data_IF_860869048655
#
_entry.id   IF_860869048655
#
_cell.length_a   1.000
_cell.length_b   1.000
_cell.length_c   1.000
_cell.angle_alpha   90.00
_cell.angle_beta   90.00
_cell.angle_gamma   90.00
#
_symmetry.space_group_name_H-M   'P 1'
#
loop_
_entity.id
_entity.type
_entity.pdbx_description
1 polymer ?
#
# COMPACT_ATOMS: atom_id res chain seq x y z
N UNK A 1 6.57 -29.37 -17.07
CA UNK A 1 6.98 -27.64 -16.62
C UNK A 1 6.41 -27.44 -15.77
N UNK A 2 7.35 -26.90 -14.88
CA UNK A 2 6.95 -26.46 -13.69
C UNK A 2 7.23 -24.70 -13.67
N UNK A 3 6.10 -23.97 -13.50
CA UNK A 3 6.40 -22.54 -13.88
C UNK A 3 6.26 -22.09 -12.54
N UNK A 4 8.02 -21.65 -12.24
CA UNK A 4 8.73 -20.65 -11.78
C UNK A 4 7.73 -19.23 -11.43
N UNK A 5 6.77 -19.32 -10.49
CA UNK A 5 6.49 -18.09 -9.66
C UNK A 5 7.13 -17.91 -8.48
N UNK A 6 8.18 -17.22 -8.81
CA UNK A 6 9.04 -17.23 -7.92
C UNK A 6 9.88 -15.90 -8.26
N UNK A 7 9.44 -14.46 -7.63
CA UNK A 7 9.57 -13.46 -7.93
C UNK A 7 9.18 -12.20 -6.79
N UNK A 8 7.96 -12.12 -6.85
CA UNK A 8 7.19 -10.88 -5.78
C UNK A 8 6.87 -10.81 -4.69
N UNK A 9 7.49 -12.83 -4.33
CA UNK A 9 7.34 -12.98 -2.95
C UNK A 9 8.21 -12.30 -1.70
N UNK A 10 9.40 -12.49 -1.61
CA UNK A 10 10.25 -11.97 -0.49
C UNK A 10 10.22 -10.78 -0.25
N UNK A 11 9.91 -9.69 -0.88
CA UNK A 11 10.00 -8.51 0.24
C UNK A 11 8.79 -8.21 1.09
N UNK A 12 7.48 -8.21 0.84
CA UNK A 12 6.56 -8.63 1.65
C UNK A 12 6.43 -9.69 2.42
N UNK A 13 6.94 -10.88 2.17
CA UNK A 13 7.59 -11.93 2.74
C UNK A 13 8.34 -11.76 4.21
N UNK A 14 9.60 -10.73 4.39
CA UNK A 14 10.38 -10.96 5.25
C UNK A 14 9.24 -9.41 5.90
N UNK A 15 8.73 -8.91 5.89
CA UNK A 15 7.60 -8.10 6.97
C UNK A 15 6.54 -8.86 7.59
N UNK A 16 6.20 -9.80 6.54
CA UNK A 16 4.72 -10.67 7.05
C UNK A 16 5.98 -11.62 7.92
N UNK A 17 7.00 -12.43 7.33
CA UNK A 17 7.70 -13.37 8.34
C UNK A 17 7.12 -13.03 10.07
N UNK A 18 7.55 -11.79 10.51
CA UNK A 18 7.46 -11.64 11.85
C UNK A 18 6.01 -11.38 12.46
N UNK A 19 4.61 -11.26 11.72
CA UNK A 19 3.76 -11.32 12.38
C UNK A 19 2.74 -12.80 12.69
N UNK A 20 3.28 -13.99 12.23
CA UNK A 20 3.49 -15.07 12.74
C UNK A 20 3.83 -15.48 14.42
N UNK A 21 4.68 -15.06 15.11
CA UNK A 21 4.41 -15.34 16.08
C UNK A 21 4.03 -14.35 17.09
N UNK A 22 2.91 -13.13 16.36
CA UNK A 22 2.42 -12.29 17.23
C UNK A 22 0.89 -13.02 16.95
N UNK A 23 0.49 -13.71 15.77
CA UNK A 23 -1.07 -14.11 16.04
C UNK A 23 -1.09 -15.62 17.02
N UNK A 24 -0.04 -16.29 17.23
CA UNK A 24 -0.34 -17.03 17.67
C UNK A 24 -0.46 -17.02 19.19
N UNK A 25 -0.27 -15.60 20.00
CA UNK A 25 0.36 -15.25 21.50
C UNK A 25 -1.20 -14.78 21.64
N UNK A 26 -2.30 -13.94 21.18
CA UNK A 26 -2.95 -13.21 21.48
C UNK A 26 -4.34 -13.65 21.39
N UNK A 27 -5.32 -13.99 22.13
CA UNK A 27 -7.08 -14.26 21.90
C UNK A 27 -7.41 -13.14 21.09
N UNK A 28 -8.54 -13.08 20.95
CA UNK A 28 -9.25 -13.06 19.83
C UNK A 28 -8.94 -11.44 19.57
N UNK A 29 -8.94 -10.46 18.44
CA UNK A 29 -7.95 -9.45 18.10
C UNK A 29 -8.99 -8.52 18.19
N UNK A 30 -8.21 -7.72 19.61
CA UNK A 30 -9.14 -6.24 20.28
C UNK A 30 -9.19 -5.15 19.03
N UNK A 31 -10.31 -4.75 19.71
CA UNK A 31 -10.48 -3.51 18.60
C UNK A 31 -9.67 -2.42 18.85
N UNK A 32 -8.81 -1.81 18.08
CA UNK A 32 -8.03 -0.51 18.39
C UNK A 32 -8.72 0.22 19.03
N UNK A 33 -7.91 1.08 19.81
CA UNK A 33 -7.95 2.18 20.53
C UNK A 33 -7.87 3.63 19.47
N UNK A 34 -8.61 4.80 19.22
CA UNK A 34 -8.85 5.95 18.71
C UNK A 34 -8.52 7.05 20.00
N UNK A 35 -7.06 8.18 19.24
CA UNK A 35 -6.98 9.42 20.43
C UNK A 35 -8.63 9.65 20.64
N UNK A 36 -8.72 10.40 21.58
CA UNK A 36 -9.68 11.59 21.79
C UNK A 36 -10.86 10.55 21.92
N UNK A 37 -10.81 9.48 22.12
CA UNK A 37 -12.06 8.52 22.44
C UNK A 37 -13.00 8.32 21.35
N UNK A 38 -12.34 8.48 20.11
CA UNK A 38 -13.28 8.09 19.00
C UNK A 38 -13.71 6.87 18.53
N UNK A 39 -15.10 6.81 18.27
CA UNK A 39 -15.40 4.82 18.35
C UNK A 39 -14.91 4.76 17.02
N UNK A 40 -13.77 3.35 17.49
CA UNK A 40 -13.36 2.45 16.54
C UNK A 40 -14.96 1.32 16.16
N UNK A 41 -15.32 1.08 14.85
CA UNK A 41 -16.33 -0.04 14.68
C UNK A 41 -15.59 -1.24 13.42
N UNK A 42 -15.99 -1.87 14.15
CA UNK A 42 -15.41 -3.40 13.33
C UNK A 42 -16.27 -3.79 12.09
N UNK A 43 -15.96 -3.89 10.83
CA UNK A 43 -16.77 -3.37 9.83
C UNK A 43 -16.65 -4.67 9.18
N UNK A 44 -15.78 -5.47 9.68
CA UNK A 44 -15.93 -6.62 8.39
C UNK A 44 -14.42 -7.94 9.24
N UNK A 45 -14.45 -9.21 9.42
CA UNK A 45 -13.59 -9.74 9.23
C UNK A 45 -12.50 -11.01 8.60
N UNK A 46 -11.71 -11.66 8.60
CA UNK A 46 -11.30 -12.22 7.73
C UNK A 46 -11.39 -11.93 6.02
N UNK A 47 -10.66 -10.68 5.85
CA UNK A 47 -9.94 -10.50 5.08
C UNK A 47 -8.74 -11.12 4.86
N UNK A 48 -8.66 -11.51 3.74
CA UNK A 48 -6.70 -11.98 3.68
C UNK A 48 -5.96 -11.17 3.44
N UNK A 49 -5.07 -10.74 4.22
CA UNK A 49 -4.19 -9.60 4.42
C UNK A 49 -4.61 -7.90 3.60
N UNK A 50 -5.68 -7.11 4.07
CA UNK A 50 -5.95 -6.06 3.64
C UNK A 50 -4.88 -5.35 2.70
N UNK A 51 -4.97 -4.59 1.96
CA UNK A 51 -4.01 -3.86 1.41
C UNK A 51 -4.18 -2.46 0.87
N UNK A 52 -5.80 -2.23 0.18
CA UNK A 52 -6.07 -0.59 0.35
C UNK A 52 -7.83 -1.07 0.32
N UNK A 53 -7.62 0.47 0.52
CA UNK A 53 -9.50 0.30 0.09
C UNK A 53 -9.67 1.17 -1.43
N UNK A 54 -11.31 0.79 -2.12
CA UNK A 54 -11.68 1.99 -2.78
C UNK A 54 -13.03 1.57 -2.65
N UNK A 55 -13.57 2.78 -2.73
CA UNK A 55 -15.15 3.11 -3.14
C UNK A 55 -15.67 3.72 -4.36
N UNK A 56 -16.84 2.53 -4.46
CA UNK A 56 -17.37 2.63 -5.62
C UNK A 56 -19.28 2.80 -5.87
N UNK A 57 -20.19 3.84 -6.06
CA UNK A 57 -21.20 3.03 -6.33
C UNK A 57 -22.01 3.56 -4.70
N UNK A 58 -21.51 3.80 -3.68
CA UNK A 58 -21.65 3.70 -2.31
C UNK A 58 -21.12 2.76 -1.72
N UNK A 59 -20.51 1.66 -2.25
CA UNK A 59 -19.89 0.33 -1.48
C UNK A 59 -18.29 0.70 -1.24
N UNK A 60 -18.13 -0.16 -0.41
CA UNK A 60 -16.86 -0.53 -0.08
C UNK A 60 -16.12 -1.42 -0.54
N UNK A 61 -15.05 -1.51 -1.15
CA UNK A 61 -14.05 -2.25 -1.93
C UNK A 61 -12.72 -2.81 -0.99
N UNK A 62 -12.76 -3.88 -0.52
CA UNK A 62 -11.14 -4.10 -0.58
C UNK A 62 -10.05 -4.76 -1.15
N UNK A 63 -8.53 -4.30 -1.84
CA UNK A 63 -8.06 -5.11 -1.87
C UNK A 63 -7.47 -6.23 -1.05
N UNK A 64 -7.05 -7.68 -1.27
CA UNK A 64 -6.54 -8.21 -0.61
C UNK A 64 -5.24 -9.29 -1.19
N UNK A 65 -3.71 -8.98 -0.43
CA UNK A 65 -3.41 -10.39 -0.73
C UNK A 65 -3.20 -11.56 -0.80
N UNK A 66 -3.85 -11.92 0.52
CA UNK A 66 -3.73 -13.76 0.09
C UNK A 66 -3.42 -13.68 1.55
N UNK A 67 -3.13 -15.20 1.95
CA UNK A 67 -1.94 -15.68 2.76
C UNK A 67 -0.63 -16.48 2.66
N UNK A 68 0.14 -16.13 2.21
CA UNK A 68 1.62 -16.96 1.95
C UNK A 68 1.94 -18.08 2.52
N UNK A 69 1.04 -18.16 3.73
CA UNK A 69 1.70 -19.29 4.72
C UNK A 69 0.76 -20.67 4.28
N UNK A 70 -0.53 -19.94 3.80
CA UNK A 70 -1.56 -20.43 3.32
C UNK A 70 -2.10 -20.46 1.90
N UNK A 71 -1.36 -21.26 0.73
CA UNK A 71 -1.50 -20.97 -0.45
C UNK A 71 -3.14 -20.79 -1.31
N UNK A 72 -3.61 -21.56 -0.35
CA UNK A 72 -5.27 -22.04 -0.59
C UNK A 72 -5.84 -20.78 -0.54
N UNK A 73 -5.89 -19.73 0.57
CA UNK A 73 -6.17 -18.58 0.87
C UNK A 73 -5.94 -17.57 0.50
N UNK A 74 -6.52 -17.20 -1.06
CA UNK A 74 -5.83 -16.63 -2.32
C UNK A 74 -6.81 -14.83 -1.70
N UNK A 75 -5.70 -14.36 -2.10
CA UNK A 75 -6.48 -12.93 -1.95
C UNK A 75 -7.88 -12.14 -3.32
N UNK A 76 -7.35 -11.00 -3.90
CA UNK A 76 -8.29 -10.30 -4.82
C UNK A 76 -8.71 -9.46 -4.06
N UNK A 77 -10.24 -9.14 -4.72
CA UNK A 77 -10.63 -7.69 -4.47
C UNK A 77 -12.12 -8.08 -3.72
N UNK A 78 -12.57 -7.45 -2.58
CA UNK A 78 -13.51 -8.31 -1.79
C UNK A 78 -14.43 -6.95 -1.69
N UNK A 79 -16.00 -6.87 -1.42
CA UNK A 79 -16.95 -6.40 -1.27
C UNK A 79 -17.44 -6.63 0.25
N UNK A 80 -17.37 -5.47 0.95
CA UNK A 80 -17.62 -5.55 2.42
C UNK A 80 -19.30 -5.45 2.04
N UNK A 81 -20.02 -6.32 2.67
CA UNK A 81 -21.41 -6.22 2.96
C UNK A 81 -21.78 -6.81 4.12
N UNK A 82 -22.65 -6.10 4.65
CA UNK A 82 -23.73 -6.93 5.89
C UNK A 82 -22.43 -7.98 6.90
N UNK A 83 -21.32 -7.14 7.31
CA UNK A 83 -19.68 -7.38 8.54
C UNK A 83 -19.48 -8.32 7.75
N UNK A 84 -19.59 -8.95 6.21
CA UNK A 84 -18.22 -10.13 6.07
C UNK A 84 -18.10 -9.51 4.37
N UNK A 85 -16.89 -10.04 4.31
CA UNK A 85 -15.95 -9.73 2.84
C UNK A 85 -16.55 -10.64 1.31
N UNK A 86 -17.34 -10.29 0.95
CA UNK A 86 -17.74 -11.06 -0.33
C UNK A 86 -16.82 -10.66 -1.27
N UNK A 87 -15.58 -12.09 -1.65
CA UNK A 87 -14.76 -12.09 -2.77
C UNK A 87 -15.47 -11.59 -4.09
N UNK A 88 -15.24 -11.01 -5.24
CA UNK A 88 -15.49 -10.78 -6.31
C UNK A 88 -15.42 -11.68 -7.20
N UNK A 89 -15.87 -12.22 -7.99
CA UNK A 89 -15.99 -13.24 -9.63
C UNK A 89 -14.79 -12.70 -10.27
N UNK A 90 -13.88 -13.02 -10.85
CA UNK A 90 -12.87 -12.48 -11.58
C UNK A 90 -11.66 -12.28 -11.30
N UNK A 91 -11.56 -12.17 -9.76
CA UNK A 91 -10.79 -11.54 -9.05
C UNK A 91 -8.96 -12.16 -9.37
N UNK A 92 -7.91 -11.81 -9.08
CA UNK A 92 -6.42 -12.14 -9.33
C UNK A 92 -6.16 -13.01 -8.11
N UNK A 93 -5.63 -13.84 -7.71
CA UNK A 93 -5.06 -14.13 -6.57
C UNK A 93 -4.65 -13.57 -5.63
N UNK A 94 -3.89 -12.23 -5.86
CA UNK A 94 -3.40 -10.82 -4.97
C UNK A 94 -3.49 -9.75 -5.34
N UNK A 95 -4.14 -8.82 -4.95
CA UNK A 95 -4.28 -7.44 -5.45
C UNK A 95 -3.43 -5.96 -4.34
N UNK A 96 -2.82 -5.38 -4.59
CA UNK A 96 -1.77 -4.53 -3.68
C UNK A 96 -2.49 -3.52 -4.17
N UNK A 97 -3.10 -2.87 -5.02
CA UNK A 97 -3.72 -1.68 -5.33
C UNK A 97 -5.05 -1.58 -5.55
N UNK A 98 -5.63 -0.49 -5.28
CA UNK A 98 -7.34 -0.17 -5.73
C UNK A 98 -7.46 1.03 -6.07
N UNK A 99 -8.23 1.75 -7.23
CA UNK A 99 -8.32 3.02 -7.75
C UNK A 99 -9.43 3.37 -8.52
N UNK A 100 -10.25 4.52 -8.13
CA UNK A 100 -12.05 4.74 -9.17
C UNK A 100 -11.61 6.00 -9.60
N UNK A 101 -12.17 5.75 -11.20
CA UNK A 101 -12.80 7.15 -11.55
C UNK A 101 -13.73 6.92 -12.33
N UNK A 102 -14.48 7.46 -12.16
CA UNK A 102 -16.19 7.51 -12.82
C UNK A 102 -16.57 6.02 -12.13
N UNK A 103 -17.28 5.27 -12.95
CA UNK A 103 -17.42 3.91 -13.00
C UNK A 103 -16.65 2.84 -12.54
N UNK A 104 -15.34 2.74 -12.79
CA UNK A 104 -14.41 2.32 -13.10
C UNK A 104 -13.74 2.01 -11.85
N UNK A 105 -13.49 0.79 -11.48
CA UNK A 105 -12.07 0.21 -10.39
C UNK A 105 -11.23 -0.16 -11.34
N UNK A 106 -9.92 0.27 -11.18
CA UNK A 106 -8.56 -0.14 -10.83
C UNK A 106 -8.17 -0.90 -10.13
N UNK A 107 -7.41 -1.73 -10.48
CA UNK A 107 -6.49 -3.09 -9.93
C UNK A 107 -5.22 -3.32 -10.50
N UNK A 108 -4.22 -3.25 -9.53
CA UNK A 108 -2.94 -4.03 -9.37
C UNK A 108 -3.07 -5.38 -9.05
N UNK A 109 -2.67 -6.35 -9.75
CA UNK A 109 -2.24 -7.64 -9.70
C UNK A 109 -0.92 -7.72 -8.95
N UNK A 110 0.42 -7.06 -8.98
CA UNK A 110 1.22 -7.24 -9.63
C UNK A 110 2.16 -7.43 -10.76
N UNK A 111 1.94 -8.16 -11.30
CA UNK A 111 2.08 -8.61 -13.13
C UNK A 111 1.34 -7.76 -13.76
N UNK A 112 -0.01 -7.52 -13.83
CA UNK A 112 -1.46 -6.58 -14.64
C UNK A 112 -1.82 -5.56 -13.64
N UNK A 113 -2.23 -4.78 -14.84
CA UNK A 113 -3.24 -3.25 -14.42
C UNK A 113 -4.24 -3.60 -14.56
N UNK A 114 -5.47 -3.61 -14.64
CA UNK A 114 -6.84 -4.30 -14.77
C UNK A 114 -7.79 -3.23 -14.54
N UNK A 115 -8.60 -2.84 -15.60
CA UNK A 115 -9.64 -2.26 -15.32
C UNK A 115 -11.18 -2.47 -15.50
N UNK A 116 -12.02 -2.94 -13.92
CA UNK A 116 -13.17 -3.54 -14.41
C UNK A 116 -14.26 -2.27 -13.83
N UNK A 117 -15.99 -2.52 -14.94
CA UNK A 117 -16.49 -1.38 -14.97
C UNK A 117 -17.77 -2.42 -15.03
N UNK A 118 -19.17 -1.26 -15.23
CA UNK A 118 -20.32 -2.19 -15.22
C UNK A 118 -20.96 -2.34 -13.47
N UNK A 119 -20.51 -1.83 -12.84
CA UNK A 119 -20.94 -2.36 -11.55
C UNK A 119 -22.32 -2.67 -11.22
N UNK A 120 -23.18 -4.10 -11.34
CA UNK A 120 -24.44 -3.92 -11.11
C UNK A 120 -25.27 -4.60 -9.67
N UNK A 121 -24.13 -4.19 -8.50
CA UNK A 121 -24.60 -4.51 -7.29
C UNK A 121 -23.86 -5.41 -7.05
N UNK A 122 -23.53 -6.51 -7.64
CA UNK A 122 -23.00 -7.64 -7.01
C UNK A 122 -21.46 -8.51 -7.91
N UNK A 123 -21.06 -8.04 -8.86
CA UNK A 123 -19.99 -8.41 -10.00
C UNK A 123 -20.01 -7.13 -10.81
N UNK A 124 -18.56 -6.37 -11.36
CA UNK A 124 -18.30 -6.08 -12.60
C UNK A 124 -19.05 -6.95 -13.82
N UNK A 125 -19.54 -6.26 -14.78
CA UNK A 125 -19.82 -6.83 -16.02
C UNK A 125 -18.66 -6.61 -17.20
N UNK A 126 -17.71 -6.25 -16.80
CA UNK A 126 -16.73 -5.81 -17.78
C UNK A 126 -14.98 -6.04 -17.48
N UNK A 127 -14.18 -6.80 -18.01
CA UNK A 127 -13.20 -6.34 -17.88
C UNK A 127 -11.90 -5.90 -18.94
N UNK A 128 -11.03 -5.25 -18.64
CA UNK A 128 -9.70 -5.48 -19.57
C UNK A 128 -8.32 -4.83 -18.68
N UNK A 129 -7.76 -5.48 -19.48
CA UNK A 129 -6.17 -5.67 -19.36
C UNK A 129 -5.83 -3.79 -19.67
N UNK A 130 -5.36 -2.97 -18.62
CA UNK A 130 -4.84 -1.66 -19.20
C UNK A 130 -3.29 -2.16 -19.75
N UNK A 131 -2.65 -2.62 -18.81
CA UNK A 131 -1.06 -2.92 -18.61
C UNK A 131 -0.37 -4.50 -18.27
N UNK A 132 -0.24 -5.34 -18.95
CA UNK A 132 0.63 -6.59 -18.56
C UNK A 132 1.86 -6.05 -18.66
N UNK A 133 2.55 -6.14 -17.30
CA UNK A 133 4.21 -6.28 -17.37
C UNK A 133 4.80 -6.83 -18.20
N UNK A 134 6.37 -6.12 -18.31
CA UNK A 134 7.30 -7.45 -18.97
C UNK A 134 7.56 -8.71 -18.37
N UNK A 135 8.45 -9.55 -18.90
CA UNK A 135 9.31 -10.61 -18.42
C UNK A 135 10.09 -9.75 -17.14
N UNK A 136 10.63 -10.29 -16.29
CA UNK A 136 11.31 -10.01 -15.12
C UNK A 136 10.86 -8.84 -14.48
N UNK A 137 9.81 -8.04 -14.54
CA UNK A 137 8.98 -7.39 -13.66
C UNK A 137 9.07 -7.85 -12.25
N UNK A 138 9.23 -6.97 -11.50
CA UNK A 138 9.54 -6.97 -9.88
C UNK A 138 8.16 -6.92 -9.12
N UNK A 139 7.01 -5.97 -9.89
CA UNK A 139 5.31 -5.81 -9.51
C UNK A 139 4.88 -4.80 -9.22
N UNK A 140 3.84 -4.37 -9.66
CA UNK A 140 2.94 -3.15 -9.17
C UNK A 140 2.56 -3.50 -8.12
N UNK A 141 3.15 -2.56 -7.22
CA UNK A 141 2.45 -1.79 -5.80
C UNK A 141 0.56 -1.27 -5.72
N UNK A 142 0.71 -0.28 -5.24
CA UNK A 142 -0.24 0.98 -5.10
C UNK A 142 -0.97 1.36 -6.10
N UNK A 143 -1.69 1.63 -6.79
CA UNK A 143 -2.03 2.80 -7.35
C UNK A 143 -3.07 4.06 -7.35
N UNK A 144 -2.58 4.84 -7.99
CA UNK A 144 -4.12 6.27 -8.14
C UNK A 144 -3.92 6.83 -9.29
N UNK A 145 -5.41 6.91 -9.55
CA UNK A 145 -5.76 7.88 -10.75
C UNK A 145 -5.18 9.30 -10.87
N UNK A 146 -4.25 9.45 -12.07
CA UNK A 146 -3.32 11.02 -11.91
C UNK A 146 -3.90 11.29 -12.84
N UNK A 147 -3.98 12.49 -13.29
CA UNK A 147 -4.95 13.93 -14.31
C UNK A 147 -4.30 13.38 -15.42
N UNK A 148 -4.90 13.21 -16.42
CA UNK A 148 -4.73 13.34 -17.97
C UNK A 148 -4.99 11.79 -18.92
N UNK A 149 -5.82 10.85 -17.50
CA UNK A 149 -6.34 9.45 -17.90
C UNK A 149 -4.89 8.76 -17.59
N UNK A 150 -4.40 9.13 -16.25
CA UNK A 150 -2.90 8.09 -16.30
C UNK A 150 -3.25 7.14 -14.80
N UNK A 151 -2.49 6.29 -14.50
CA UNK A 151 -2.50 5.92 -13.42
C UNK A 151 -0.89 5.76 -12.78
N UNK A 152 -1.01 6.35 -11.52
CA UNK A 152 0.37 6.01 -10.85
C UNK A 152 0.28 4.92 -10.00
N UNK A 153 1.49 3.88 -10.02
CA UNK A 153 2.20 3.16 -9.82
C UNK A 153 3.38 3.01 -8.88
N UNK A 154 3.40 2.79 -7.24
CA UNK A 154 4.50 1.84 -7.36
C UNK A 154 5.18 0.84 -7.97
N UNK A 155 6.55 0.87 -8.24
CA UNK A 155 6.91 -0.71 -8.89
C UNK A 155 7.98 -0.95 -7.64
N UNK A 156 8.05 -2.58 -7.35
CA UNK A 156 8.37 -3.21 -6.39
C UNK A 156 9.84 -3.37 -6.59
N UNK A 157 10.71 -3.45 -5.47
CA UNK A 157 11.91 -3.63 -5.35
C UNK A 157 12.59 -4.88 -6.29
N UNK A 158 13.62 -5.44 -6.85
CA UNK A 158 13.58 -6.55 -7.38
C UNK A 158 13.84 -7.40 -6.40
N UNK A 159 13.39 -8.46 -6.80
CA UNK A 159 13.40 -9.75 -5.92
C UNK A 159 15.20 -10.59 -5.90
N UNK A 160 15.23 -11.43 -5.12
CA UNK A 160 16.81 -12.03 -4.56
C UNK A 160 17.41 -12.09 -3.74
N UNK A 161 18.21 -12.99 -3.66
CA UNK A 161 19.25 -13.15 -2.35
C UNK A 161 19.09 -12.16 -1.58
N UNK A 162 19.59 -10.80 -2.44
CA UNK A 162 19.72 -9.73 -1.61
C UNK A 162 18.88 -8.50 -1.99
N UNK A 163 17.43 -8.54 -1.48
CA UNK A 163 16.58 -8.22 -1.99
C UNK A 163 16.43 -6.75 -1.63
N UNK A 164 17.27 -6.35 -0.48
CA UNK A 164 17.47 -5.33 0.02
C UNK A 164 18.48 -4.14 -0.55
N UNK A 165 19.27 -4.67 -1.71
CA UNK A 165 20.19 -4.21 -2.08
C UNK A 165 19.23 -4.43 -4.01
N UNK A 166 18.31 -3.45 -4.06
CA UNK A 166 17.48 -3.46 -5.53
C UNK A 166 18.27 -2.62 -6.53
N UNK A 167 19.15 -4.01 -7.30
CA UNK A 167 19.91 -3.53 -8.50
C UNK A 167 19.47 -3.75 -9.62
N UNK A 168 19.29 -2.50 -9.95
CA UNK A 168 18.40 -2.03 -11.02
C UNK A 168 18.20 -3.16 -12.54
N UNK A 169 18.06 -4.37 -12.65
CA UNK A 169 18.44 -5.45 -13.19
C UNK A 169 16.84 -5.92 -14.22
N UNK A 170 15.60 -5.24 -13.17
CA UNK A 170 14.14 -5.22 -13.48
C UNK A 170 13.91 -4.06 -13.96
N UNK A 171 12.51 -4.42 -15.13
CA UNK A 171 12.18 -2.66 -15.43
C UNK A 171 11.49 -1.88 -14.24
N UNK A 172 12.23 -0.61 -13.74
CA UNK A 172 11.35 0.18 -13.55
C UNK A 172 11.11 0.27 -11.88
N UNK A 173 12.39 -1.64 -11.37
CA UNK A 173 12.28 -1.24 -9.79
C UNK A 173 13.04 -0.11 -9.23
N UNK A 174 12.32 0.08 -8.08
CA UNK A 174 12.76 1.75 -7.62
C UNK A 174 11.94 2.50 -7.88
N UNK A 175 10.89 2.47 -8.81
CA UNK A 175 10.27 3.95 -9.41
C UNK A 175 8.85 3.87 -9.42
N UNK A 176 8.57 5.32 -8.99
CA UNK A 176 6.91 5.06 -9.15
C UNK A 176 6.65 5.65 -11.04
N UNK A 177 5.87 4.57 -11.54
CA UNK A 177 5.51 4.95 -13.19
C UNK A 177 3.98 5.58 -13.53
N UNK A 178 4.07 6.38 -14.34
CA UNK A 178 2.81 6.33 -15.16
C UNK A 178 2.17 5.54 -15.94
N UNK A 179 1.26 5.05 -15.87
CA UNK A 179 0.32 3.95 -17.18
C UNK A 179 -0.59 4.65 -17.55
N UNK A 180 -0.64 4.80 -18.89
CA UNK A 180 -1.87 5.78 -19.65
C UNK A 180 -2.79 4.36 -19.72
N UNK A 181 -3.79 5.05 -19.45
CA UNK A 181 -4.99 3.94 -19.04
C UNK A 181 -5.72 3.44 -20.47
N UNK A 182 -5.33 4.60 -21.83
CA UNK A 182 -5.97 3.99 -23.20
C UNK A 182 -4.80 3.08 -23.90
N UNK A 183 -3.74 3.50 -23.87
CA UNK A 183 -2.80 2.79 -24.71
C UNK A 183 -1.77 1.71 -23.86
N UNK A 184 -1.92 2.02 -22.57
CA UNK A 184 -1.25 1.14 -21.82
C UNK A 184 0.62 1.28 -21.51
N UNK A 185 0.76 2.31 -21.93
CA UNK A 185 2.10 3.06 -22.14
C UNK A 185 2.59 3.44 -20.82
N UNK A 186 3.72 2.92 -20.31
CA UNK A 186 4.61 3.29 -19.38
C UNK A 186 5.96 4.34 -19.57
N UNK A 187 5.36 5.54 -18.37
CA UNK A 187 6.78 6.34 -17.90
C UNK A 187 7.11 6.43 -16.82
N UNK A 188 8.42 6.59 -16.70
CA UNK A 188 8.44 7.03 -15.08
C UNK A 188 8.12 8.23 -14.62
N UNK A 189 8.25 8.20 -13.58
CA UNK A 189 7.52 9.65 -13.02
C UNK A 189 8.86 10.32 -11.93
N UNK A 190 9.13 9.31 -11.13
CA UNK A 190 9.88 9.16 -9.94
C UNK A 190 10.90 8.01 -9.28
N UNK A 191 12.04 7.88 -9.12
CA UNK A 191 12.98 6.78 -9.07
C UNK A 191 13.49 7.46 -7.71
N UNK A 192 14.07 5.95 -7.76
CA UNK A 192 15.11 6.48 -6.62
C UNK A 192 14.71 6.18 -5.24
N UNK A 193 13.30 5.59 -4.93
CA UNK A 193 12.87 4.79 -3.72
C UNK A 193 13.43 3.81 -3.23
N UNK A 194 13.53 2.70 -2.44
CA UNK A 194 13.54 1.57 -2.04
C UNK A 194 12.41 0.67 -2.92
N UNK A 195 11.14 0.33 -1.84
CA UNK A 195 9.97 0.01 -2.33
C UNK A 195 8.51 1.03 -1.68
N UNK A 196 8.44 1.80 -2.99
CA UNK A 196 7.08 2.06 -3.01
C UNK A 196 6.32 1.70 -2.89
N UNK A 197 5.32 1.62 -1.66
CA UNK A 197 4.29 0.98 -1.54
C UNK A 197 2.50 1.45 -2.03
N UNK A 198 2.19 2.38 -0.85
CA UNK A 198 0.84 3.23 -1.38
C UNK A 198 1.11 4.31 -1.54
N UNK A 199 -0.11 5.05 -2.45
CA UNK A 199 -0.12 6.27 -3.10
C UNK A 199 -0.98 6.92 -2.56
N UNK A 200 -0.95 7.98 -2.47
CA UNK A 200 -2.60 8.92 -1.98
C UNK A 200 -2.41 10.25 -2.59
N UNK A 201 -3.14 10.87 -3.76
CA UNK A 201 -3.58 12.68 -3.32
C UNK A 201 -4.04 13.71 -2.34
N UNK A 202 -2.57 13.91 -1.82
CA UNK A 202 -2.94 14.67 -0.29
C UNK A 202 -3.97 16.59 -0.11
N UNK A 203 -5.07 17.10 0.02
CA UNK A 203 -4.88 18.41 -0.10
C UNK A 203 -3.74 19.61 -0.19
N UNK A 204 -3.78 20.47 -0.92
CA UNK A 204 -2.68 21.19 -0.83
C UNK A 204 -1.28 20.70 -1.55
N UNK A 205 -1.25 19.33 -1.85
CA UNK A 205 -0.07 18.58 -2.92
C UNK A 205 -0.24 18.83 -4.47
N UNK A 206 0.37 18.95 -5.60
CA UNK A 206 0.32 18.86 -6.52
C UNK A 206 0.45 17.33 -7.60
N UNK A 207 1.31 16.79 -6.28
CA UNK A 207 1.37 15.15 -6.60
C UNK A 207 1.43 14.45 -5.10
N UNK A 208 1.04 12.75 -5.43
CA UNK A 208 0.60 12.02 -4.87
C UNK A 208 2.09 11.82 -4.01
N UNK A 209 1.20 11.49 -2.28
CA UNK A 209 2.41 11.51 -1.52
C UNK A 209 2.21 9.75 -1.51
N UNK A 210 3.35 8.84 -1.49
CA UNK A 210 4.01 7.89 -1.48
C UNK A 210 4.72 7.21 -0.28
N UNK A 211 4.18 6.05 0.55
CA UNK A 211 4.77 5.34 1.39
C UNK A 211 6.43 5.06 0.96
N UNK A 212 7.36 4.76 1.43
CA UNK A 212 8.25 4.33 0.69
C UNK A 212 9.12 3.53 2.03
N UNK A 213 9.19 2.21 1.82
CA UNK A 213 9.76 1.27 2.99
C UNK A 213 11.35 1.17 3.03
N UNK A 214 12.01 1.93 3.70
CA UNK A 214 13.65 1.92 4.33
C UNK A 214 14.49 0.55 4.19
N UNK A 215 15.36 0.68 3.62
CA UNK A 215 16.61 -0.03 3.91
C UNK A 215 16.43 -1.00 5.24
N UNK A 216 16.32 -2.04 5.37
CA UNK A 216 16.59 -3.48 6.58
C UNK A 216 17.77 -3.48 6.12
N UNK A 217 18.21 -3.99 7.21
CA UNK A 217 19.37 -5.10 7.88
C UNK A 217 21.08 -4.49 7.67
N UNK A 218 20.62 -3.05 7.83
CA UNK A 218 22.26 -2.18 7.95
C UNK A 218 22.61 -2.38 9.30
N UNK A 219 21.73 -2.40 10.00
CA UNK A 219 22.30 -2.52 11.63
C UNK A 219 22.21 -1.18 12.47
N UNK A 220 23.31 -1.08 12.64
CA UNK A 220 23.00 0.70 13.28
C UNK A 220 22.57 1.74 11.99
N UNK A 221 22.92 1.18 10.74
CA UNK A 221 22.98 2.18 9.82
C UNK A 221 21.79 1.96 8.91
N UNK A 222 20.82 1.34 10.00
CA UNK A 222 19.53 1.21 9.19
C UNK A 222 18.92 2.61 9.09
N UNK A 223 18.52 3.23 7.97
CA UNK A 223 18.07 4.52 7.68
C UNK A 223 16.54 4.44 7.82
N UNK A 224 16.12 5.68 8.05
CA UNK A 224 14.54 5.74 8.55
C UNK A 224 13.68 5.74 7.03
N UNK A 225 12.35 4.68 7.72
CA UNK A 225 11.77 4.63 6.46
C UNK A 225 10.68 6.15 6.01
N UNK A 226 10.08 6.46 5.10
CA UNK A 226 9.83 7.78 4.33
C UNK A 226 8.51 7.54 3.92
N UNK A 227 7.64 8.48 3.98
CA UNK A 227 7.02 9.24 2.78
C UNK A 227 7.66 10.36 2.06
N UNK A 228 7.40 10.18 0.07
CA UNK A 228 7.85 11.31 -0.56
C UNK A 228 6.65 11.82 -1.46
N UNK A 229 6.84 12.78 -1.62
CA UNK A 229 6.20 13.83 -2.60
C UNK A 229 6.58 13.12 -3.94
N UNK A 230 5.82 12.52 -5.27
CA UNK A 230 6.62 12.24 -6.49
C UNK A 230 6.28 12.89 -6.95
N UNK A 231 7.17 14.31 -7.18
CA UNK A 231 7.17 15.29 -8.38
C UNK A 231 7.53 14.81 -9.94
N UNK A 232 7.41 15.00 -10.92
CA UNK A 232 7.77 14.70 -12.08
C UNK A 232 9.47 14.77 -12.27
N UNK A 233 10.50 13.99 -12.30
CA UNK A 233 11.62 14.34 -12.28
C UNK A 233 12.73 13.97 -11.06
N UNK A 234 11.85 13.44 -10.12
CA UNK A 234 12.32 13.05 -8.41
C UNK A 234 13.09 12.38 -8.43
N UNK A 235 14.16 12.01 -7.87
CA UNK A 235 15.17 11.41 -7.48
C UNK A 235 15.35 11.09 -6.02
N UNK A 236 15.29 9.77 -5.41
CA UNK A 236 15.45 10.03 -4.12
C UNK A 236 16.56 9.21 -3.48
N UNK A 237 17.72 9.08 -4.36
CA UNK A 237 18.65 8.11 -4.28
C UNK A 237 19.03 7.10 -3.80
N UNK A 238 18.33 5.99 -4.16
CA UNK A 238 18.30 4.45 -4.04
C UNK A 238 18.43 4.04 -4.84
N UNK A 239 19.79 2.68 -5.21
CA UNK A 239 20.58 2.38 -4.22
C UNK A 239 21.75 3.16 -4.00
N UNK A 240 21.91 4.35 -4.65
CA UNK A 240 23.46 4.93 -4.60
C UNK A 240 23.49 5.12 -3.64
N UNK A 241 21.85 6.26 -2.62
CA UNK A 241 22.28 6.53 -1.46
C UNK A 241 21.53 6.23 -0.58
N UNK A 242 21.60 5.11 -0.20
CA UNK A 242 20.58 4.05 0.69
C UNK A 242 20.42 4.74 2.08
N UNK A 243 21.70 5.25 2.78
CA UNK A 243 21.78 5.25 4.10
C UNK A 243 20.54 6.27 3.74
N UNK A 244 20.61 7.84 3.82
CA UNK A 244 19.63 9.19 3.76
C UNK A 244 19.98 10.04 2.89
N UNK A 245 18.61 9.98 2.01
CA UNK A 245 18.61 11.36 1.08
C UNK A 245 18.88 12.41 1.96
N UNK A 246 18.68 12.84 3.26
CA UNK A 246 19.35 14.22 3.83
C UNK A 246 20.92 14.33 3.63
N UNK A 247 21.85 13.45 3.55
CA UNK A 247 23.48 13.54 3.66
C UNK A 247 23.50 13.37 1.69
N UNK A 248 22.47 13.10 1.33
CA UNK A 248 22.61 12.84 -0.58
C UNK A 248 21.95 14.26 -0.72
N UNK A 249 22.82 15.66 -0.75
CA UNK A 249 22.20 16.75 -1.06
C UNK A 249 21.71 17.19 -2.22
N UNK A 250 22.27 16.32 -3.14
CA UNK A 250 21.85 16.32 -4.63
C UNK A 250 20.50 15.47 -4.88
N UNK A 251 20.19 14.94 -3.74
CA UNK A 251 18.92 14.26 -3.92
C UNK A 251 17.66 14.56 -3.54
N UNK A 252 16.25 14.35 -4.03
CA UNK A 252 15.18 15.00 -3.30
C UNK A 252 15.09 14.42 -1.89
N UNK A 253 13.83 15.51 -1.12
CA UNK A 253 13.98 15.25 0.28
C UNK A 253 12.48 14.60 0.29
N UNK A 254 12.75 13.62 1.12
CA UNK A 254 11.14 12.82 2.10
C UNK A 254 10.70 14.47 2.58
N UNK A 255 9.12 14.20 2.27
CA UNK A 255 8.19 14.62 3.32
C UNK A 255 7.85 14.21 4.48
N UNK A 256 8.58 13.05 4.96
CA UNK A 256 7.80 12.70 6.54
C UNK A 256 9.51 11.71 6.63
N UNK A 257 9.58 11.12 7.54
CA UNK A 257 10.92 10.70 8.31
C UNK A 257 9.66 9.52 9.37
N UNK A 258 9.80 8.53 9.37
CA UNK A 258 9.85 7.70 10.54
C UNK A 258 11.14 7.14 10.92
N UNK A 259 11.16 6.38 12.29
CA UNK A 259 11.90 5.82 12.83
C UNK A 259 12.16 4.44 12.14
N UNK A 260 13.59 4.10 11.89
CA UNK A 260 13.82 2.60 10.85
C UNK A 260 12.77 1.55 11.57
N UNK A 261 12.67 0.66 10.49
CA UNK A 261 11.57 -0.50 10.74
C UNK A 261 9.97 -0.03 10.96
N UNK A 262 9.01 1.52 10.92
CA UNK A 262 8.36 1.40 11.25
C UNK A 262 7.01 1.32 10.05
N UNK A 263 7.37 1.00 8.81
CA UNK A 263 7.61 0.82 7.19
C UNK A 263 6.13 1.14 7.54
N UNK A 264 5.63 2.65 6.73
CA UNK A 264 5.09 3.41 6.62
C UNK A 264 3.91 2.54 5.12
N UNK A 265 2.76 2.10 5.71
CA UNK A 265 1.99 1.54 4.28
C UNK A 265 0.58 2.31 3.92
N UNK A 266 -0.12 2.35 3.97
CA UNK A 266 -1.62 2.64 3.96
C UNK A 266 -1.31 4.21 4.25
N UNK A 267 -1.98 5.46 3.17
CA UNK A 267 -2.18 6.62 4.00
C UNK A 267 -3.43 7.12 2.86
N UNK A 268 -3.67 8.28 3.33
CA UNK A 268 -4.41 9.11 3.01
C UNK A 268 -5.26 10.80 3.98
N UNK A 269 -5.85 11.55 3.47
CA UNK A 269 -6.04 12.62 4.21
C UNK A 269 -7.28 12.82 4.36
N UNK A 270 -8.32 13.56 5.79
CA UNK A 270 -9.22 13.70 6.06
C UNK A 270 -9.12 14.68 6.94
N UNK A 271 -10.27 15.45 7.25
CA UNK A 271 -10.33 16.36 8.19
C UNK A 271 -9.27 17.48 8.62
N UNK A 272 -8.62 17.33 7.44
CA UNK A 272 -6.68 18.36 7.47
C UNK A 272 -6.20 17.83 8.32
N UNK A 273 -5.85 16.70 7.84
CA UNK A 273 -5.14 15.65 8.58
C UNK A 273 -4.27 14.81 7.65
N UNK A 274 -3.24 14.38 7.17
CA UNK A 274 -2.65 13.17 7.27
C UNK A 274 -2.27 11.52 8.00
N UNK A 275 -3.20 10.67 7.65
CA UNK A 275 -3.15 9.52 8.38
C UNK A 275 -2.14 8.52 7.75
N UNK A 276 -1.56 7.67 8.82
CA UNK A 276 -0.51 6.67 7.85
C UNK A 276 -0.53 5.65 8.83
N UNK A 277 -1.04 4.74 8.29
CA UNK A 277 -0.58 2.95 8.08
C UNK A 277 0.98 2.71 8.94
N UNK A 278 1.35 2.59 9.85
CA UNK A 278 2.68 2.19 10.17
C UNK A 278 2.78 0.88 10.65
N UNK A 279 3.51 -0.27 9.71
CA UNK A 279 2.90 -2.00 10.02
C UNK A 279 3.92 -2.31 11.21
N UNK A 280 4.76 -1.74 11.60
CA UNK A 280 5.12 -1.81 13.00
C UNK A 280 5.33 -1.00 14.31
N UNK A 281 4.86 0.55 13.26
CA UNK A 281 4.68 1.59 14.50
C UNK A 281 6.25 2.16 14.49
N UNK A 282 5.94 2.75 15.86
CA UNK A 282 7.33 3.75 16.29
C UNK A 282 7.84 3.41 17.61
N UNK A 283 7.76 1.74 17.54
CA UNK A 283 8.34 0.75 19.04
C UNK A 283 7.31 0.40 20.17
N UNK A 284 6.16 1.38 19.79
CA UNK A 284 4.86 0.57 20.06
C UNK A 284 4.17 -0.33 19.86
N UNK A 285 4.39 -0.54 18.88
CA UNK A 285 3.65 -1.89 17.98
C UNK A 285 2.88 -1.00 16.62
N UNK A 286 2.23 -1.69 15.87
CA UNK A 286 1.77 -1.24 14.81
C UNK A 286 0.57 -0.12 15.38
N UNK A 287 0.64 1.12 14.66
CA UNK A 287 -0.01 2.11 14.70
C UNK A 287 -0.74 2.51 13.69
N UNK A 288 -1.51 3.56 13.62
CA UNK A 288 -2.00 4.44 12.64
C UNK A 288 -1.54 6.14 13.30
N UNK A 289 -0.47 6.91 12.38
CA UNK A 289 -0.06 8.05 12.68
C UNK A 289 -1.08 9.27 11.92
N UNK A 290 -1.20 9.88 12.74
CA UNK A 290 -1.05 11.53 11.98
C UNK A 290 -0.91 12.87 12.22
N UNK A 291 -0.64 13.69 11.26
CA UNK A 291 -0.21 14.62 11.19
C UNK A 291 -0.41 15.69 10.27
N UNK A 292 0.23 17.01 10.23
CA UNK A 292 -0.59 18.00 9.49
C UNK A 292 -0.03 17.96 7.73
N UNK A 293 -0.95 17.61 6.68
CA UNK A 293 -0.81 17.72 5.27
C UNK A 293 0.48 18.17 4.78
N UNK A 294 0.90 19.16 5.52
CA UNK A 294 2.03 19.99 4.86
C UNK A 294 3.57 19.39 5.81
N UNK A 295 3.33 18.61 6.42
CA UNK A 295 4.14 17.82 7.29
C UNK A 295 4.63 18.11 8.50
N UNK A 296 5.47 17.81 9.07
CA UNK A 296 6.03 18.06 10.41
C UNK A 296 6.06 16.78 11.43
N UNK A 297 5.15 17.58 12.69
CA UNK A 297 5.43 16.12 13.85
C UNK A 297 4.33 15.14 13.39
N UNK A 298 4.48 14.24 13.70
CA UNK A 298 3.46 12.98 13.75
C UNK A 298 3.29 12.85 15.37
N UNK A 299 1.79 12.30 15.56
CA UNK A 299 0.92 11.79 16.83
C UNK A 299 0.29 10.16 16.95
N UNK A 300 0.51 9.73 17.45
CA UNK A 300 -0.24 8.45 17.36
C UNK A 300 -1.92 8.53 17.49
N UNK A 301 -2.51 8.03 16.59
CA UNK A 301 -4.02 8.24 16.43
C UNK A 301 -4.98 6.72 16.72
N UNK A 302 -4.41 5.76 15.92
CA UNK A 302 -4.79 4.51 16.46
C UNK A 302 -3.74 3.78 16.81
N UNK A 303 -4.03 2.69 18.10
CA UNK A 303 -3.28 2.04 18.99
C UNK A 303 -4.03 0.80 19.14
N UNK A 304 -2.72 -0.47 19.49
CA UNK A 304 -3.04 -1.29 20.36
C UNK A 304 -3.76 -2.41 19.41
N UNK A 305 -3.12 -2.43 18.15
CA UNK A 305 -3.34 -3.61 17.16
C UNK A 305 -2.56 -4.78 17.75
N UNK A 306 -2.91 -6.06 17.47
CA UNK A 306 -2.80 -7.30 17.95
C UNK A 306 -1.68 -7.63 16.54
N UNK A 307 -2.30 -6.86 15.29
CA UNK A 307 -1.17 -7.34 14.20
C UNK A 307 -0.91 -6.09 13.64
N UNK A 308 -0.07 -5.74 12.47
CA UNK A 308 0.33 -5.08 11.62
C UNK A 308 -0.32 -4.67 10.40
N UNK A 309 -0.53 -3.01 10.83
CA UNK A 309 -1.91 -2.11 10.38
C UNK A 309 -1.11 -2.10 8.59
N UNK A 310 -2.25 -2.25 7.08
CA UNK A 310 -1.17 -2.18 5.91
C UNK A 310 -2.33 -1.65 5.28
N UNK A 311 -3.66 -1.50 5.41
CA UNK A 311 -4.43 -1.07 4.27
C UNK A 311 -5.04 0.25 5.73
N UNK A 312 -4.88 1.62 4.26
CA UNK A 312 -5.97 2.59 5.11
C UNK A 312 -6.54 3.38 3.97
N UNK A 313 -8.00 3.73 4.05
CA UNK A 313 -8.51 4.53 3.07
C UNK A 313 -9.59 5.58 3.68
N UNK A 314 -9.57 6.82 2.59
CA UNK A 314 -10.94 8.07 3.31
C UNK A 314 -12.18 7.95 2.72
N UNK A 315 -13.42 7.50 2.64
CA UNK A 315 -14.13 7.85 2.37
C UNK A 315 -15.77 8.61 3.41
N UNK A 316 -16.45 9.64 2.77
CA UNK A 316 -17.42 9.62 3.54
C UNK A 316 -17.03 10.53 4.59
N UNK A 317 -15.85 11.30 5.22
CA UNK A 317 -15.93 12.13 6.15
C UNK A 317 -15.56 10.55 7.47
N UNK A 318 -14.72 9.76 6.91
CA UNK A 318 -14.71 7.94 7.86
C UNK A 318 -12.92 7.76 7.25
N UNK A 319 -12.28 7.50 8.41
CA UNK A 319 -10.80 6.71 7.86
C UNK A 319 -11.51 4.93 7.75
N UNK A 320 -11.23 3.96 6.58
CA UNK A 320 -11.10 2.94 6.54
C UNK A 320 -9.75 2.12 6.69
N UNK A 321 -9.91 1.19 7.76
CA UNK A 321 -8.15 0.97 7.99
C UNK A 321 -8.14 -0.69 8.16
N UNK A 322 -7.05 -1.25 7.84
CA UNK A 322 -7.42 -2.62 7.78
C UNK A 322 -5.71 -3.47 8.35
N UNK A 323 -5.97 -4.61 8.99
CA UNK A 323 -4.69 -5.41 9.94
C UNK A 323 -4.23 -6.58 9.44
N UNK A 324 -3.34 -7.11 10.01
CA UNK A 324 -2.94 -8.49 9.09
C UNK A 324 -4.03 -9.80 10.14
N UNK A 325 -4.74 -9.65 10.46
CA UNK A 325 -5.60 -10.45 11.44
C UNK A 325 -6.77 -10.96 9.92
N UNK A 326 -6.74 -9.28 9.43
CA UNK A 326 -8.58 -9.87 8.14
C UNK A 326 -9.19 -8.69 8.77
N UNK A 327 -9.09 -7.72 9.81
CA UNK A 327 -10.19 -7.05 10.74
C UNK A 327 -10.15 -5.91 9.94
N UNK A 328 -10.99 -5.34 9.53
CA UNK A 328 -11.22 -3.87 8.93
C UNK A 328 -12.19 -3.15 9.54
N UNK A 329 -11.59 -1.82 10.12
CA UNK A 329 -12.42 -0.63 10.94
C UNK A 329 -13.16 0.36 10.14
N UNK A 330 -13.75 0.98 10.71
CA UNK A 330 -13.91 2.51 10.22
C UNK A 330 -13.57 3.67 11.96
N UNK A 331 -13.55 4.79 11.78
CA UNK A 331 -13.53 5.56 12.72
C UNK A 331 -14.19 6.70 11.89
N UNK A 332 -14.98 7.57 12.73
CA UNK A 332 -15.15 8.88 12.48
C UNK A 332 -13.82 9.89 12.77
N UNK A 333 -12.94 10.51 12.79
CA UNK A 333 -12.23 11.04 13.79
C UNK A 333 -12.55 12.81 14.04
#
# INVERSE_FOLDING_TARGET
>A
MRNHVIGVTIAVAAALAWSAAALAANGPPHTPKAANGHKVTVLARGVPTPTVFAFLGGQTFVAAFGDERHPKITGGVFLLKGGKPIKLPGSPRSVFGLATSGDTLYLSSGHQILAWSGWNGARFTQSRVVRTAPKRFSGFNGIVVAPGGKLYSGVSLSGGKKADYAHGTTPWANDVVSVDIASGAIEVVAKGMRQPWQLAYVPGHSSPLVSDLGQENLKKRTPPDYVVEVKPGANFGFPSCPAQPATCSKFSKPFAKFPPHSSPMGLGALGGKLYIALFSGTGKGPEVVSMPPSGGKFKPFLTGFVAPVVALGVHAGKLYVGDLTGAVYSIKP
#
